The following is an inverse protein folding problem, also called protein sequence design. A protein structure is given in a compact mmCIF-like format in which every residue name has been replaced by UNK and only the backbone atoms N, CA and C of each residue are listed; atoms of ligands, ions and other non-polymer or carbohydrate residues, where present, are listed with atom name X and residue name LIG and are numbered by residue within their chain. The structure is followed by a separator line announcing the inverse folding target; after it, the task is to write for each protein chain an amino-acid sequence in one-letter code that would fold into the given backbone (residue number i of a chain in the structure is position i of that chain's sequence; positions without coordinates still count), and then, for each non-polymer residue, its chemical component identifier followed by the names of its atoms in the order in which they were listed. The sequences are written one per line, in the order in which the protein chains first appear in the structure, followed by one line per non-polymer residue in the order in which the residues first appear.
data_IF_730282288290
#
_entry.id   IF_730282288290
#
_cell.length_a   1.000
_cell.length_b   1.000
_cell.length_c   1.000
_cell.angle_alpha   90.00
_cell.angle_beta   90.00
_cell.angle_gamma   90.00
#
_symmetry.space_group_name_H-M   'P 1'
#
loop_
_entity.id
_entity.type
_entity.pdbx_description
1 polymer ?
#
# COMPACT_ATOMS: atom_id res chain seq x y z
N UNK A 1 -3.52 21.66 2.33
CA UNK A 1 -2.54 20.89 2.03
C UNK A 1 -2.93 19.33 2.40
N UNK A 2 -1.66 18.18 1.62
CA UNK A 2 -1.95 17.15 2.07
C UNK A 2 -1.23 16.67 3.59
N UNK A 3 -1.42 17.69 4.22
CA UNK A 3 -0.96 17.21 6.15
C UNK A 3 0.80 16.74 6.03
N UNK A 4 0.94 16.46 7.03
CA UNK A 4 2.27 15.50 7.42
C UNK A 4 2.21 14.08 6.92
N UNK A 5 3.17 13.59 5.99
CA UNK A 5 3.17 12.44 5.44
C UNK A 5 4.32 11.50 6.00
N UNK A 6 3.95 10.02 6.72
CA UNK A 6 4.49 9.26 7.06
C UNK A 6 4.94 8.06 6.48
N UNK A 7 5.90 7.84 6.03
CA UNK A 7 6.11 6.26 5.64
C UNK A 7 6.41 5.26 7.04
N UNK A 8 5.99 4.04 6.62
CA UNK A 8 5.96 2.85 7.59
C UNK A 8 6.25 1.36 7.09
N UNK A 9 7.08 1.15 6.83
CA UNK A 9 7.78 0.07 6.15
C UNK A 9 7.33 -1.09 7.09
N UNK A 10 6.75 -2.21 7.03
CA UNK A 10 7.27 -3.49 7.92
C UNK A 10 7.80 -4.62 7.04
N UNK A 11 8.41 -4.66 5.93
CA UNK A 11 8.94 -5.54 4.77
C UNK A 11 10.08 -4.38 4.19
N UNK A 12 10.95 -4.91 4.11
CA UNK A 12 11.99 -5.00 2.99
C UNK A 12 12.09 -5.78 1.43
N UNK A 13 11.89 -5.36 -0.09
CA UNK A 13 12.20 -6.14 -0.87
C UNK A 13 10.44 -6.26 -1.25
N UNK A 14 10.06 -7.14 -2.43
CA UNK A 14 8.85 -7.15 -3.11
C UNK A 14 8.74 -8.25 -4.33
N UNK A 15 7.52 -8.93 -4.60
CA UNK A 15 7.83 -10.05 -4.92
C UNK A 15 7.38 -10.19 -6.42
N UNK A 16 7.31 -8.91 -6.71
CA UNK A 16 6.47 -8.46 -7.73
C UNK A 16 7.63 -8.12 -9.07
N UNK A 17 8.83 -7.90 -8.71
CA UNK A 17 10.54 -7.62 -9.34
C UNK A 17 9.92 -6.57 -11.02
N UNK A 18 9.66 -5.63 -10.94
CA UNK A 18 9.11 -4.58 -11.59
C UNK A 18 10.37 -4.15 -11.86
N UNK A 19 10.28 -4.25 -13.33
CA UNK A 19 12.09 -3.59 -14.08
C UNK A 19 12.17 -2.49 -14.19
N UNK A 20 11.16 -1.58 -13.83
CA UNK A 20 11.60 -0.60 -13.23
C UNK A 20 11.71 0.08 -11.57
N UNK A 21 11.45 -0.84 -11.33
CA UNK A 21 11.55 -0.56 -9.60
C UNK A 21 13.04 -0.36 -8.87
N UNK A 22 13.07 0.99 -8.52
CA UNK A 22 14.61 0.89 -7.57
C UNK A 22 15.00 0.10 -6.78
N UNK A 23 13.95 -0.97 -5.99
CA UNK A 23 14.02 -1.94 -5.10
C UNK A 23 15.28 -2.79 -6.10
N UNK A 24 15.60 -2.94 -7.08
CA UNK A 24 16.43 -3.79 -7.94
C UNK A 24 17.80 -3.22 -7.48
N UNK A 25 17.93 -2.17 -7.40
CA UNK A 25 19.54 -1.38 -6.85
C UNK A 25 19.78 -1.02 -5.49
N UNK A 26 18.82 -1.12 -4.83
CA UNK A 26 18.57 -0.56 -3.37
C UNK A 26 19.29 -1.81 -2.49
N UNK A 27 18.83 -2.76 -2.32
CA UNK A 27 19.27 -3.96 -1.49
C UNK A 27 20.28 -5.20 -2.22
N UNK A 28 20.96 -5.10 -1.40
CA UNK A 28 22.39 -6.19 -2.23
C UNK A 28 22.22 -7.74 -1.63
N UNK A 29 21.02 -7.48 -1.22
CA UNK A 29 20.47 -9.36 -0.90
C UNK A 29 19.18 -9.46 -1.67
N UNK A 30 18.63 -10.39 -2.19
CA UNK A 30 17.33 -10.90 -2.70
C UNK A 30 16.18 -11.26 -2.06
N UNK A 31 16.82 -11.54 -0.84
CA UNK A 31 16.24 -12.02 0.66
C UNK A 31 14.74 -11.08 1.24
N UNK A 32 14.12 -11.53 1.35
CA UNK A 32 12.71 -10.44 2.00
C UNK A 32 12.93 -10.41 3.71
N UNK A 33 12.82 -8.93 3.83
CA UNK A 33 12.85 -8.57 5.35
C UNK A 33 11.72 -7.97 5.66
N UNK A 34 10.88 -9.49 6.98
CA UNK A 34 10.06 -8.75 7.80
C UNK A 34 10.12 -8.55 9.04
N UNK A 35 9.71 -7.33 9.27
CA UNK A 35 10.00 -6.76 10.68
C UNK A 35 8.46 -7.28 11.64
N UNK A 36 9.13 -7.83 12.14
CA UNK A 36 7.45 -9.12 13.17
C UNK A 36 7.15 -8.20 14.80
N UNK A 37 7.50 -6.96 14.90
CA UNK A 37 7.62 -6.04 16.00
C UNK A 37 6.54 -5.23 16.09
N UNK A 38 5.36 -5.40 15.57
CA UNK A 38 4.13 -4.39 14.60
C UNK A 38 3.86 -3.51 15.99
N UNK A 39 3.63 -4.13 17.31
CA UNK A 39 3.52 -3.24 18.36
C UNK A 39 4.39 -1.77 18.19
N UNK A 40 5.75 -2.02 18.20
CA UNK A 40 6.59 -1.11 18.44
C UNK A 40 6.00 0.25 17.65
N UNK A 41 5.96 -0.26 16.02
CA UNK A 41 5.04 0.58 15.00
C UNK A 41 4.27 1.33 14.96
N UNK A 42 2.99 0.80 16.40
CA UNK A 42 2.02 1.29 16.77
C UNK A 42 2.21 1.96 17.47
N UNK A 43 2.64 2.42 18.47
CA UNK A 43 3.12 3.06 19.59
C UNK A 43 3.66 4.18 19.53
N UNK A 44 4.50 4.03 17.90
CA UNK A 44 5.44 5.31 17.66
C UNK A 44 4.34 5.97 16.85
N UNK A 45 3.46 5.23 15.77
CA UNK A 45 2.20 6.10 14.84
C UNK A 45 1.38 6.66 16.07
N UNK A 46 1.07 6.04 17.42
CA UNK A 46 0.29 6.57 18.20
C UNK A 46 1.10 8.01 19.37
N UNK A 47 2.21 7.54 19.33
CA UNK A 47 2.98 9.43 19.81
C UNK A 47 2.99 10.31 19.22
N UNK A 48 3.28 9.74 17.74
CA UNK A 48 2.84 11.49 16.21
C UNK A 48 1.56 11.85 16.47
N UNK A 49 0.64 10.68 16.57
CA UNK A 49 -0.77 11.22 16.28
C UNK A 49 -1.00 11.81 17.84
N UNK A 50 -0.54 11.93 19.11
CA UNK A 50 -0.98 12.96 20.47
C UNK A 50 -0.48 14.00 20.14
N UNK A 51 1.15 14.04 19.59
CA UNK A 51 1.92 14.79 19.69
C UNK A 51 1.30 15.68 18.44
N UNK A 52 0.55 15.76 17.52
CA UNK A 52 0.01 16.41 16.45
C UNK A 52 -1.82 16.43 16.39
N UNK A 53 -1.86 16.45 17.52
CA UNK A 53 -3.67 16.10 17.74
C UNK A 53 -4.48 16.80 16.45
N UNK A 54 -4.19 18.26 16.56
CA UNK A 54 -4.68 19.00 15.21
C UNK A 54 -4.79 19.00 13.72
N UNK A 55 -3.72 18.42 13.40
CA UNK A 55 -3.16 18.01 11.76
C UNK A 55 -3.77 17.05 11.49
N UNK A 56 -4.24 16.90 10.50
CA UNK A 56 -4.49 15.84 9.37
C UNK A 56 -2.99 15.00 9.32
N UNK A 57 -2.94 13.54 9.12
CA UNK A 57 -1.73 13.14 9.32
C UNK A 57 -1.84 12.04 8.24
N UNK A 58 -1.01 11.57 6.99
CA UNK A 58 -1.34 10.29 6.05
C UNK A 58 0.09 9.15 6.58
N UNK A 59 -0.44 8.40 6.99
CA UNK A 59 0.65 7.48 7.34
C UNK A 59 0.39 6.42 6.19
N UNK A 60 1.43 5.87 5.26
CA UNK A 60 1.36 5.34 4.34
C UNK A 60 2.59 4.10 4.35
N UNK A 61 1.83 2.87 3.45
CA UNK A 61 2.76 2.15 3.47
C UNK A 61 2.86 1.14 2.06
N UNK A 62 4.20 0.23 1.65
CA UNK A 62 4.26 -0.46 0.18
C UNK A 62 4.94 1.24 -0.22
N UNK A 63 6.06 1.87 0.01
CA UNK A 63 7.45 1.84 -0.69
C UNK A 63 8.32 1.30 -0.60
N UNK A 64 9.24 0.62 -0.07
CA UNK A 64 9.70 -0.77 -0.11
C UNK A 64 9.49 -2.19 0.08
N UNK A 65 8.48 -2.04 -0.52
CA UNK A 65 7.59 -3.09 -0.71
C UNK A 65 5.92 -3.28 -1.30
N UNK A 66 5.45 -4.52 -1.69
CA UNK A 66 4.24 -3.83 -1.92
C UNK A 66 3.09 -4.48 -0.57
N UNK A 67 2.64 -3.67 -0.25
CA UNK A 67 1.91 -3.83 1.10
C UNK A 67 1.06 -4.84 1.09
N UNK A 68 0.33 -5.69 0.23
CA UNK A 68 -0.65 -6.61 0.46
C UNK A 68 -0.01 -8.01 -0.58
N UNK A 69 1.07 -8.04 -0.92
CA UNK A 69 1.76 -9.05 -1.82
C UNK A 69 2.07 -9.86 -0.84
N UNK A 70 2.78 -9.88 0.62
CA UNK A 70 3.00 -10.81 1.32
C UNK A 70 1.85 -10.88 2.41
N UNK A 71 1.31 -10.17 2.56
CA UNK A 71 0.02 -10.06 3.66
C UNK A 71 -0.46 -11.28 4.05
N UNK A 72 -0.85 -12.23 3.03
CA UNK A 72 -0.97 -13.89 4.15
C UNK A 72 -0.38 -14.31 4.77
N UNK A 73 1.35 -13.92 5.02
CA UNK A 73 2.26 -14.15 5.47
C UNK A 73 2.58 -13.13 6.81
N UNK A 74 2.50 -11.65 6.59
CA UNK A 74 2.89 -11.14 7.34
C UNK A 74 1.59 -10.74 8.21
N UNK A 75 0.51 -10.77 7.82
CA UNK A 75 -0.86 -10.26 8.33
C UNK A 75 -0.38 -8.73 9.18
N UNK A 76 0.43 -7.89 8.41
CA UNK A 76 0.24 -6.44 8.99
C UNK A 76 -0.63 -5.67 8.66
N UNK A 77 -1.40 -5.92 7.39
CA UNK A 77 -2.55 -5.03 7.52
C UNK A 77 -4.07 -5.25 8.63
N UNK A 78 -4.09 -6.25 8.38
CA UNK A 78 -5.14 -7.46 9.45
C UNK A 78 -5.27 -6.69 11.11
N UNK A 79 -3.11 -6.44 11.25
CA UNK A 79 -3.51 -5.84 12.54
C UNK A 79 -3.63 -3.93 12.52
N UNK A 80 -2.99 -3.67 11.47
CA UNK A 80 -3.57 -2.22 11.39
C UNK A 80 -4.54 -1.62 11.11
N UNK A 81 -5.15 -2.24 10.44
CA UNK A 81 -6.84 -1.91 10.00
C UNK A 81 -7.32 -1.63 11.27
N UNK A 82 -7.61 -2.28 12.10
CA UNK A 82 -8.06 -2.10 13.36
C UNK A 82 -7.03 -1.36 14.45
N UNK A 83 -6.09 -1.25 14.69
CA UNK A 83 -5.14 -0.16 14.83
C UNK A 83 -5.62 1.60 14.67
N UNK A 84 -5.94 1.52 13.35
CA UNK A 84 -6.33 2.77 12.62
C UNK A 84 -7.89 3.15 12.54
N UNK A 85 -8.39 2.49 13.05
CA UNK A 85 -10.08 2.30 13.32
C UNK A 85 -10.52 3.43 14.56
N UNK A 86 -9.49 3.92 15.51
CA UNK A 86 -9.14 4.74 16.78
C UNK A 86 -8.92 5.36 16.41
N UNK A 87 -8.07 6.28 15.18
CA UNK A 87 -7.62 7.51 14.72
C UNK A 87 -8.39 8.19 13.75
N UNK A 88 -9.76 8.68 13.49
CA UNK A 88 -10.30 8.95 12.68
C UNK A 88 -9.36 10.21 12.03
N UNK A 89 -8.75 10.99 13.03
CA UNK A 89 -7.93 11.98 11.78
C UNK A 89 -6.49 11.85 10.86
N UNK A 90 -6.17 10.54 11.21
CA UNK A 90 -5.39 9.76 11.13
C UNK A 90 -5.42 9.15 9.68
N UNK A 91 -4.93 9.26 8.34
CA UNK A 91 -5.46 8.65 6.95
C UNK A 91 -4.22 7.48 7.20
N UNK A 92 -4.95 6.47 6.83
CA UNK A 92 -3.81 4.66 6.29
C UNK A 92 -3.78 4.69 4.82
N UNK A 93 -3.05 4.67 3.94
CA UNK A 93 -2.98 4.88 2.80
C UNK A 93 -2.48 3.00 2.17
N UNK A 94 -2.76 2.45 1.75
CA UNK A 94 -2.09 0.92 1.99
C UNK A 94 -1.96 0.96 0.30
N UNK A 95 -0.54 1.02 -0.24
CA UNK A 95 0.28 0.89 -1.53
C UNK A 95 -0.01 -0.17 -1.86
N UNK A 96 -0.43 -0.62 -3.33
CA UNK A 96 -0.44 -2.24 -3.62
C UNK A 96 -0.36 -2.08 -5.63
N UNK A 97 -0.25 -3.54 -5.83
CA UNK A 97 -0.33 -3.69 -7.40
C UNK A 97 -1.15 -5.13 -6.76
N UNK A 98 -1.23 -5.68 -5.82
CA UNK A 98 -1.44 -6.85 -4.98
C UNK A 98 -3.33 -7.30 -5.47
N UNK A 99 -3.91 -8.40 -5.72
CA UNK A 99 -5.38 -8.50 -5.76
C UNK A 99 -5.66 -9.22 -4.79
N UNK A 100 -4.88 -9.41 -3.75
CA UNK A 100 -5.06 -10.12 -2.34
C UNK A 100 -5.92 -8.95 -1.53
N UNK A 101 -7.48 -9.37 -1.25
CA UNK A 101 -8.69 -8.92 -0.24
C UNK A 101 -8.98 -9.84 0.50
N UNK A 102 -7.64 -10.59 0.89
CA UNK A 102 -8.60 -11.58 2.46
C UNK A 102 -8.85 -10.78 3.01
N UNK A 103 -8.03 -9.92 3.74
CA UNK A 103 -8.45 -8.80 4.70
C UNK A 103 -9.55 -8.26 4.61
N UNK A 104 -9.58 -7.71 3.77
CA UNK A 104 -10.64 -6.71 3.39
C UNK A 104 -11.98 -7.63 3.83
N UNK A 105 -12.33 -8.69 3.65
CA UNK A 105 -13.37 -9.69 3.66
C UNK A 105 -13.51 -9.70 5.25
N UNK A 106 -12.20 -9.73 6.53
CA UNK A 106 -12.32 -9.71 7.62
C UNK A 106 -12.74 -8.35 8.36
N UNK A 107 -12.51 -7.44 8.13
CA UNK A 107 -12.63 -6.41 8.84
C UNK A 107 -13.74 -5.29 7.78
N UNK A 108 -14.54 -4.49 8.64
CA UNK A 108 -15.65 -3.50 7.98
C UNK A 108 -14.68 -2.20 7.73
N UNK A 109 -15.07 -1.52 6.58
CA UNK A 109 -14.84 -0.30 5.48
C UNK A 109 -14.33 0.43 6.56
N UNK A 110 -13.40 1.28 6.61
CA UNK A 110 -12.80 2.82 7.78
C UNK A 110 -12.87 3.57 6.17
N UNK A 111 -13.37 4.98 6.65
CA UNK A 111 -13.50 5.97 6.23
C UNK A 111 -12.12 6.67 6.20
N UNK A 112 -11.00 6.41 7.11
CA UNK A 112 -10.08 6.94 6.85
C UNK A 112 -8.84 6.26 6.37
N UNK A 113 -9.39 4.67 5.72
CA UNK A 113 -8.22 4.01 5.15
C UNK A 113 -8.51 3.64 3.71
N UNK A 114 -7.42 3.98 2.54
CA UNK A 114 -7.29 4.16 1.26
C UNK A 114 -6.57 2.94 0.78
N UNK A 115 -7.29 2.38 -0.03
CA UNK A 115 -6.72 1.22 -0.48
C UNK A 115 -6.17 1.75 -2.10
N UNK A 116 -4.75 2.43 -2.31
CA UNK A 116 -4.09 3.06 -3.64
C UNK A 116 -3.72 1.72 -4.52
N UNK A 117 -4.13 1.77 -5.29
CA UNK A 117 -3.69 0.76 -6.39
C UNK A 117 -2.67 1.37 -7.25
N UNK A 118 -1.82 1.13 -7.92
CA UNK A 118 -0.88 1.21 -9.09
C UNK A 118 -0.67 1.03 -10.31
N UNK A 119 -1.48 1.64 -11.15
CA UNK A 119 -1.74 1.70 -12.21
C UNK A 119 -0.92 2.43 -13.55
N UNK A 120 -0.89 2.11 -14.72
CA UNK A 120 -0.17 2.09 -15.96
C UNK A 120 -1.06 1.57 -17.15
N UNK A 121 -0.96 1.81 -18.25
CA UNK A 121 -1.20 1.12 -19.57
C UNK A 121 -0.94 -0.41 -19.78
N UNK A 122 -1.99 -1.36 -19.68
CA UNK A 122 -2.20 -2.66 -19.84
C UNK A 122 -0.87 -2.97 -20.45
N UNK A 123 -0.66 -2.47 -21.69
CA UNK A 123 0.69 -2.89 -22.73
C UNK A 123 1.89 -2.72 -21.91
N UNK A 124 1.95 -1.78 -21.39
CA UNK A 124 2.94 -1.24 -20.45
C UNK A 124 3.16 -2.20 -19.08
N UNK A 125 2.51 -2.44 -18.69
CA UNK A 125 2.28 -3.34 -17.56
C UNK A 125 2.93 -4.60 -17.82
N UNK A 126 2.54 -5.29 -18.95
CA UNK A 126 2.87 -6.75 -19.46
C UNK A 126 4.13 -6.98 -19.94
N UNK A 127 4.47 -5.78 -20.07
CA UNK A 127 6.07 -5.95 -19.93
C UNK A 127 7.30 -5.29 -18.83
N UNK A 128 6.76 -4.85 -18.03
CA UNK A 128 7.58 -4.27 -16.96
C UNK A 128 7.13 -4.46 -15.60
N UNK A 129 5.82 -4.80 -15.11
CA UNK A 129 5.40 -5.49 -13.92
C UNK A 129 5.26 -6.98 -14.10
N UNK A 130 6.56 -7.27 -14.01
CA UNK A 130 6.95 -8.92 -14.43
C UNK A 130 5.79 -10.27 -13.77
N UNK A 131 5.69 -9.85 -12.74
CA UNK A 131 5.78 -10.81 -11.74
C UNK A 131 4.42 -10.24 -10.53
N UNK A 132 3.60 -9.05 -11.24
CA UNK A 132 2.19 -8.04 -10.58
C UNK A 132 1.03 -8.53 -11.54
N UNK A 133 -0.15 -8.90 -11.16
CA UNK A 133 -1.26 -9.10 -11.44
C UNK A 133 -1.36 -7.95 -12.56
N UNK A 134 -2.13 -8.41 -13.23
CA UNK A 134 -2.30 -7.62 -14.72
C UNK A 134 -3.31 -6.37 -14.57
N UNK A 135 -3.34 -5.17 -15.27
CA UNK A 135 -3.90 -4.05 -14.99
C UNK A 135 -5.67 -4.25 -14.46
N UNK A 136 -6.04 -4.94 -15.68
CA UNK A 136 -7.23 -5.43 -15.76
C UNK A 136 -7.75 -6.49 -14.51
N UNK A 137 -7.07 -7.21 -13.92
CA UNK A 137 -7.25 -7.85 -12.56
C UNK A 137 -7.10 -6.81 -11.29
N UNK A 138 -6.35 -5.89 -11.42
CA UNK A 138 -6.19 -4.82 -10.13
C UNK A 138 -7.47 -4.16 -10.43
N UNK A 139 -7.95 -3.24 -11.41
CA UNK A 139 -9.36 -3.05 -11.62
C UNK A 139 -10.33 -3.60 -11.65
N UNK A 140 -10.66 -5.25 -11.54
CA UNK A 140 -11.90 -5.51 -11.08
C UNK A 140 -11.70 -5.74 -9.45
N UNK A 141 -10.72 -6.10 -9.34
CA UNK A 141 -10.43 -6.38 -7.37
C UNK A 141 -10.66 -4.72 -6.87
N UNK A 142 -10.16 -3.83 -7.83
CA UNK A 142 -10.50 -2.02 -7.40
C UNK A 142 -12.28 -2.33 -6.94
N UNK A 143 -12.73 -2.59 -8.22
CA UNK A 143 -14.70 -2.51 -8.14
C UNK A 143 -14.97 -2.99 -6.80
N UNK A 144 -14.27 -4.47 -6.80
CA UNK A 144 -14.95 -5.28 -5.75
C UNK A 144 -15.02 -4.63 -4.30
N UNK A 145 -13.50 -3.79 -3.99
CA UNK A 145 -13.46 -3.66 -2.89
C UNK A 145 -14.37 -1.95 -2.66
N UNK A 146 -14.18 -1.10 -3.82
CA UNK A 146 -15.63 -0.38 -4.17
C UNK A 146 -16.52 -1.00 -3.47
N UNK A 147 -17.13 -1.56 -3.96
CA UNK A 147 -18.71 -2.63 -3.54
C UNK A 147 -18.78 -2.60 -2.14
N UNK A 148 -17.92 -3.08 -1.70
CA UNK A 148 -17.99 -3.19 -0.35
C UNK A 148 -17.52 -2.43 0.72
N UNK A 149 -17.49 -1.03 0.17
CA UNK A 149 -17.20 0.77 1.06
C UNK A 149 -15.83 0.84 1.00
N UNK A 150 -15.21 0.15 0.44
CA UNK A 150 -13.54 0.05 0.94
C UNK A 150 -13.02 1.44 0.05
N UNK A 151 -12.53 2.66 0.16
CA UNK A 151 -12.13 3.60 -0.58
C UNK A 151 -11.15 3.47 -0.84
N UNK A 152 -10.86 3.48 -2.79
CA UNK A 152 -9.67 3.21 -3.42
C UNK A 152 -9.39 4.46 -3.84
N UNK A 153 -7.90 4.21 -3.92
CA UNK A 153 -6.74 5.33 -4.46
C UNK A 153 -6.37 4.65 -5.87
N UNK A 154 -6.03 5.62 -6.76
CA UNK A 154 -5.25 5.95 -7.60
C UNK A 154 -3.86 6.29 -7.58
N UNK A 155 -2.80 5.42 -8.09
CA UNK A 155 -1.77 6.09 -7.96
C UNK A 155 -1.25 5.48 -9.75
N UNK A 156 -0.75 6.78 -10.72
CA UNK A 156 -0.34 6.29 -11.83
C UNK A 156 1.41 6.45 -11.74
N UNK A 157 1.66 5.03 -11.50
CA UNK A 157 3.22 4.77 -10.88
C UNK A 157 3.67 3.56 -11.62
N UNK A 158 4.53 3.97 -11.90
CA UNK A 158 5.62 4.79 -12.74
C UNK A 158 5.09 5.59 -13.77
N UNK A 159 5.25 7.09 -13.70
CA UNK A 159 4.70 7.84 -15.26
C UNK A 159 5.97 7.68 -16.03
N UNK A 160 5.79 6.92 -17.42
CA UNK A 160 6.79 7.05 -17.72
C UNK A 160 6.49 7.90 -19.24
N UNK A 161 7.49 8.69 -20.14
CA UNK A 161 7.70 9.82 -21.05
C UNK A 161 6.19 9.43 -21.74
N UNK A 162 5.86 7.96 -22.50
CA UNK A 162 5.25 7.64 -23.55
C UNK A 162 3.73 8.06 -23.26
N UNK A 163 3.43 8.54 -21.55
CA UNK A 163 2.27 8.40 -20.85
C UNK A 163 1.86 9.57 -21.09
N UNK A 164 2.89 10.21 -21.80
CA UNK A 164 2.06 12.17 -21.22
C UNK A 164 1.93 12.65 -22.57
N UNK A 165 2.05 11.73 -23.17
CA UNK A 165 1.74 12.02 -24.99
C UNK A 165 0.86 11.30 -25.54
N UNK A 166 -0.38 11.21 -24.73
CA UNK A 166 -1.78 10.30 -25.02
C UNK A 166 -2.67 11.52 -24.92
#
# INVERSE_FOLDING_TARGET
GLGDVYKRQHMYNCLYDCSYCFLQGMYNSANYLVFVNFHDYQNEIEKIIKKHKEKKMTFFTGYDCDSLAMEPITNFINDFVPFFSRYKKALFEIRTKSINNTVFRKHDPLANCIVAYSLMPEALAQILDKKAPSVSARIKNMKYLANKGWRIGLRFDPLILSLIHI
#
